data_IF_267483527228
#
_entry.id   IF_267483527228
#
_cell.length_a   1.000
_cell.length_b   1.000
_cell.length_c   1.000
_cell.angle_alpha   90.00
_cell.angle_beta   90.00
_cell.angle_gamma   90.00
#
_symmetry.space_group_name_H-M   'P 1'
#
loop_
_entity.id
_entity.type
_entity.pdbx_description
1 polymer ?
#
# COMPACT_ATOMS: atom_id res chain seq x y z
N UNK A 1 18.96 13.90 -25.22
CA UNK A 1 18.89 12.96 -24.60
C UNK A 1 17.50 11.70 -24.55
N UNK A 2 18.72 10.52 -24.62
CA UNK A 2 17.51 9.22 -24.63
C UNK A 2 16.36 9.36 -23.25
N UNK A 3 14.97 9.44 -23.88
CA UNK A 3 13.98 9.12 -22.88
C UNK A 3 14.47 8.00 -22.07
N UNK A 4 14.94 7.93 -20.94
CA UNK A 4 15.00 6.30 -19.52
C UNK A 4 13.11 6.10 -20.09
N UNK A 5 12.98 4.92 -20.71
CA UNK A 5 11.63 4.36 -20.54
C UNK A 5 11.24 3.87 -18.98
N UNK A 6 10.22 4.78 -18.48
CA UNK A 6 9.93 3.80 -17.56
C UNK A 6 8.88 2.98 -17.65
N UNK A 7 9.52 1.72 -16.95
CA UNK A 7 9.75 0.59 -16.71
C UNK A 7 8.74 0.10 -15.33
N UNK A 8 7.44 -0.32 -15.82
CA UNK A 8 6.80 -0.74 -14.38
C UNK A 8 6.90 -2.56 -14.36
N UNK A 9 7.11 -3.32 -13.83
CA UNK A 9 7.78 -4.78 -13.51
C UNK A 9 7.17 -5.27 -14.15
N UNK A 10 5.21 -4.99 -14.13
CA UNK A 10 4.14 -5.89 -15.05
C UNK A 10 3.45 -5.10 -15.96
N UNK A 11 4.05 -3.80 -16.56
CA UNK A 11 3.23 -3.17 -17.79
C UNK A 11 2.83 -4.56 -18.46
N UNK A 12 2.14 -4.08 -19.60
CA UNK A 12 1.50 -4.53 -20.92
C UNK A 12 2.57 -3.33 -21.30
N UNK A 13 3.02 -3.90 -22.38
CA UNK A 13 4.43 -3.65 -23.37
C UNK A 13 3.99 -3.43 -24.51
N UNK A 14 2.88 -4.63 -24.94
CA UNK A 14 2.12 -4.43 -26.60
C UNK A 14 3.24 -5.87 -27.94
N UNK A 15 3.78 -5.79 -27.17
CA UNK A 15 4.79 -7.01 -27.85
C UNK A 15 4.58 -7.99 -28.57
N UNK A 16 2.88 -8.55 -27.33
CA UNK A 16 2.33 -9.77 -27.69
C UNK A 16 1.21 -9.71 -28.11
N UNK A 17 0.85 -8.04 -28.09
CA UNK A 17 -0.82 -7.62 -28.91
C UNK A 17 -1.63 -8.47 -30.09
N UNK A 18 -0.49 -9.06 -31.48
CA UNK A 18 -1.53 -9.45 -32.32
C UNK A 18 -1.82 -10.98 -31.81
N UNK A 19 -1.26 -11.47 -30.68
CA UNK A 19 -1.91 -12.63 -30.03
C UNK A 19 -2.72 -12.70 -29.18
N UNK A 20 -3.33 -11.81 -28.64
CA UNK A 20 -4.72 -11.22 -28.14
C UNK A 20 -5.49 -11.85 -28.68
N UNK A 21 -6.70 -12.45 -27.82
CA UNK A 21 -7.81 -12.22 -28.53
C UNK A 21 -8.30 -11.05 -28.86
N UNK A 22 -9.59 -10.76 -30.34
CA UNK A 22 -9.68 -9.81 -30.99
C UNK A 22 -10.37 -9.04 -30.08
N UNK A 23 -10.98 -9.53 -29.52
CA UNK A 23 -12.06 -8.30 -28.68
C UNK A 23 -10.71 -7.33 -27.23
N UNK A 24 -10.23 -8.17 -26.85
CA UNK A 24 -9.23 -7.44 -25.52
C UNK A 24 -8.51 -6.29 -27.02
N UNK A 25 -7.92 -6.62 -27.87
CA UNK A 25 -7.16 -6.20 -28.99
C UNK A 25 -8.25 -4.54 -29.31
N UNK A 26 -9.62 -4.85 -29.76
CA UNK A 26 -10.51 -3.77 -29.89
C UNK A 26 -10.90 -3.02 -28.57
N UNK A 27 -10.62 -3.51 -27.36
CA UNK A 27 -10.75 -2.52 -26.37
C UNK A 27 -10.05 -2.05 -25.88
N UNK A 28 -8.55 -2.70 -26.13
CA UNK A 28 -7.54 -2.05 -25.72
C UNK A 28 -7.40 -0.45 -26.81
N UNK A 29 -7.12 -0.99 -28.20
CA UNK A 29 -7.37 0.27 -29.16
C UNK A 29 -8.25 1.22 -28.77
N UNK A 30 -9.57 1.10 -27.99
CA UNK A 30 -10.50 2.20 -27.73
C UNK A 30 -10.02 3.26 -26.56
N UNK A 31 -9.64 1.79 -25.83
CA UNK A 31 -9.10 2.55 -23.97
C UNK A 31 -7.82 3.51 -24.79
N UNK A 32 -6.87 3.03 -25.79
CA UNK A 32 -5.51 4.16 -26.05
C UNK A 32 -6.20 5.64 -26.65
N UNK A 33 -7.23 5.41 -27.47
CA UNK A 33 -7.91 6.29 -28.25
C UNK A 33 -8.72 7.46 -26.94
N UNK A 34 -9.00 7.07 -25.92
CA UNK A 34 -9.68 8.15 -25.19
C UNK A 34 -9.12 7.95 -23.47
N UNK A 35 -7.99 7.39 -23.52
CA UNK A 35 -7.59 7.38 -21.78
C UNK A 35 -5.86 8.05 -21.89
N UNK A 36 -5.67 9.04 -21.47
CA UNK A 36 -4.32 8.97 -21.69
C UNK A 36 -3.30 8.22 -20.92
N UNK A 37 -2.00 7.73 -21.76
CA UNK A 37 -0.88 6.86 -22.02
C UNK A 37 0.14 6.61 -20.04
N UNK A 38 -1.06 7.56 -18.79
CA UNK A 38 -0.48 7.17 -17.45
C UNK A 38 -1.40 6.31 -17.42
N UNK A 39 -2.25 6.02 -17.48
CA UNK A 39 -3.22 4.86 -17.27
C UNK A 39 -2.47 3.66 -17.92
N UNK A 40 -1.83 2.67 -17.29
CA UNK A 40 -0.90 1.78 -17.91
C UNK A 40 -1.88 0.13 -17.79
N UNK A 41 -1.96 -0.37 -18.37
CA UNK A 41 -2.13 -1.60 -18.31
C UNK A 41 -1.60 -2.75 -17.69
N UNK A 42 -1.62 -4.02 -16.52
CA UNK A 42 -0.57 -5.14 -16.39
C UNK A 42 -1.21 -6.30 -17.00
N UNK A 43 0.05 -6.90 -17.20
CA UNK A 43 0.88 -8.24 -17.44
C UNK A 43 0.81 -8.24 -19.24
N UNK A 44 1.39 -8.91 -19.59
CA UNK A 44 1.52 -9.21 -21.32
C UNK A 44 0.66 -9.41 -21.67
N UNK A 45 -0.47 -10.05 -20.84
CA UNK A 45 -2.24 -10.50 -21.65
C UNK A 45 -3.06 -9.72 -20.36
N UNK A 46 -3.55 -8.81 -20.73
CA UNK A 46 -4.19 -8.09 -19.39
C UNK A 46 -4.95 -8.82 -19.65
N UNK A 47 -6.01 -8.70 -18.66
CA UNK A 47 -7.38 -9.43 -17.53
C UNK A 47 -8.13 -8.33 -18.56
N UNK A 48 -9.57 -8.63 -18.88
CA UNK A 48 -10.34 -8.30 -19.48
C UNK A 48 -11.57 -8.14 -18.20
N UNK A 49 -11.90 -7.81 -16.77
CA UNK A 49 -12.49 -8.19 -16.18
C UNK A 49 -13.74 -7.54 -16.47
N UNK A 50 -14.77 -8.41 -16.12
CA UNK A 50 -16.06 -7.70 -15.96
C UNK A 50 -17.23 -7.94 -15.21
N UNK A 51 -16.48 -8.97 -13.92
CA UNK A 51 -17.04 -9.13 -12.81
C UNK A 51 -15.98 -9.74 -11.26
N UNK A 52 -16.51 -8.69 -10.33
CA UNK A 52 -15.38 -9.27 -9.10
C UNK A 52 -16.67 -10.44 -8.19
N UNK A 53 -16.14 -11.13 -7.58
CA UNK A 53 -16.67 -11.81 -6.01
C UNK A 53 -15.82 -12.05 -5.06
N UNK A 54 -15.85 -11.53 -4.09
CA UNK A 54 -14.74 -12.35 -2.78
C UNK A 54 -13.43 -12.25 -3.32
N UNK A 55 -12.48 -13.01 -3.46
CA UNK A 55 -11.59 -12.90 -3.91
C UNK A 55 -11.26 -13.49 -5.62
N UNK A 56 -12.31 -13.01 -6.05
CA UNK A 56 -12.03 -13.47 -7.68
C UNK A 56 -12.73 -12.50 -8.45
N UNK A 57 -12.06 -12.34 -9.82
CA UNK A 57 -12.60 -11.29 -10.94
C UNK A 57 -12.84 -12.43 -11.78
N UNK A 58 -13.30 -12.24 -12.61
CA UNK A 58 -14.22 -12.58 -14.20
C UNK A 58 -14.03 -12.53 -15.44
N UNK A 59 -13.82 -13.05 -16.32
CA UNK A 59 -13.79 -12.62 -17.33
C UNK A 59 -15.23 -12.72 -18.54
N UNK A 60 -15.44 -12.20 -20.02
CA UNK A 60 -16.70 -12.23 -20.15
C UNK A 60 -16.93 -13.89 -20.54
N UNK A 61 -16.35 -14.81 -19.93
CA UNK A 61 -16.10 -16.50 -20.29
C UNK A 61 -16.63 -16.50 -19.26
N UNK A 62 -16.42 -16.30 -18.16
CA UNK A 62 -16.66 -16.55 -17.02
C UNK A 62 -15.02 -17.77 -16.36
N UNK A 63 -14.16 -17.31 -16.87
CA UNK A 63 -12.94 -17.99 -16.70
C UNK A 63 -13.07 -16.96 -15.28
N UNK A 64 -12.54 -17.54 -14.23
CA UNK A 64 -11.97 -17.34 -13.02
C UNK A 64 -10.47 -16.93 -12.60
N UNK A 65 -9.86 -15.70 -11.87
CA UNK A 65 -8.90 -14.80 -11.57
C UNK A 65 -8.40 -14.85 -10.16
N UNK A 66 -8.02 -15.69 -9.48
CA UNK A 66 -7.43 -15.72 -8.07
C UNK A 66 -6.92 -14.18 -7.99
N UNK A 67 -7.36 -13.18 -7.43
CA UNK A 67 -7.08 -12.10 -6.93
C UNK A 67 -6.02 -12.02 -5.49
N UNK A 68 -4.94 -12.74 -5.71
CA UNK A 68 -3.58 -12.28 -5.11
C UNK A 68 -2.95 -10.66 -4.86
N UNK A 69 -3.43 -9.83 -5.69
CA UNK A 69 -2.84 -8.30 -5.45
C UNK A 69 -3.33 -7.25 -4.98
N UNK A 70 -4.98 -7.21 -5.13
CA UNK A 70 -5.48 -5.88 -5.04
C UNK A 70 -6.41 -6.10 -3.43
N UNK A 71 -5.27 -4.85 -3.19
CA UNK A 71 -6.05 -4.53 -1.45
C UNK A 71 -7.19 -3.37 -0.92
N UNK A 72 -7.55 -3.23 -2.57
CA UNK A 72 -8.63 -1.76 -2.60
C UNK A 72 -9.83 -2.56 -2.02
N UNK A 73 -10.20 -3.98 -2.92
CA UNK A 73 -11.61 -4.23 -1.88
C UNK A 73 -10.82 -5.54 -1.10
N UNK A 74 -10.95 -4.43 0.37
CA UNK A 74 -10.72 -5.12 1.56
C UNK A 74 -10.94 -6.56 2.22
N UNK A 75 -12.44 -5.95 1.94
CA UNK A 75 -13.36 -7.03 2.22
C UNK A 75 -14.27 -8.14 1.48
N UNK A 76 -13.54 -8.02 0.21
CA UNK A 76 -13.53 -8.77 -0.90
C UNK A 76 -14.36 -7.93 -1.82
N UNK A 77 -13.80 -8.39 -3.20
CA UNK A 77 -15.25 -7.94 -4.66
C UNK A 77 -16.73 -7.82 -4.28
N UNK A 78 -16.87 -7.09 -4.89
CA UNK A 78 -18.72 -6.82 -4.90
C UNK A 78 -19.72 -7.28 -3.42
N UNK A 79 -18.75 -6.61 -2.28
CA UNK A 79 -19.36 -7.75 -0.62
C UNK A 79 -20.81 -7.14 -0.70
N UNK A 80 -21.56 -7.84 -0.47
CA UNK A 80 -23.06 -7.57 -0.26
C UNK A 80 -23.48 -6.58 1.07
N UNK A 81 -23.06 -6.86 1.88
CA UNK A 81 -23.28 -5.69 2.96
C UNK A 81 -22.69 -4.45 2.51
N UNK A 82 -21.72 -3.92 1.62
CA UNK A 82 -21.26 -2.67 1.48
C UNK A 82 -21.99 -1.73 0.10
N UNK A 83 -22.52 -3.27 -0.68
CA UNK A 83 -23.05 -2.67 -1.51
C UNK A 83 -25.06 -2.12 -1.22
N UNK A 84 -25.10 -3.12 -0.24
CA UNK A 84 -26.62 -2.72 0.78
C UNK A 84 -26.15 -1.47 2.04
N UNK A 85 -25.14 -0.84 2.54
CA UNK A 85 -25.29 0.27 3.02
C UNK A 85 -25.36 1.43 1.95
N UNK A 86 -24.40 1.08 1.04
CA UNK A 86 -24.02 2.10 0.05
C UNK A 86 -25.52 2.33 -0.74
N UNK A 87 -26.26 1.85 -1.12
CA UNK A 87 -27.25 1.51 -1.40
C UNK A 87 -28.62 2.59 -0.71
N UNK A 88 -28.33 1.77 0.37
CA UNK A 88 -29.47 2.64 1.53
C UNK A 88 -29.30 3.88 1.43
N UNK A 89 -28.19 4.22 1.87
CA UNK A 89 -27.68 5.28 2.08
C UNK A 89 -27.67 6.82 1.21
N UNK A 90 -27.50 6.13 -0.33
CA UNK A 90 -27.80 6.86 -1.45
C UNK A 90 -28.98 7.01 -1.50
N UNK A 91 -30.12 6.57 -0.68
CA UNK A 91 -31.63 6.83 -1.06
C UNK A 91 -31.76 7.83 -0.03
N UNK A 92 -31.06 8.23 1.11
CA UNK A 92 -31.13 8.90 2.42
C UNK A 92 -30.91 10.44 2.31
N UNK A 93 -29.43 10.56 2.00
CA UNK A 93 -28.56 11.56 1.81
C UNK A 93 -27.38 11.63 1.57
N UNK A 94 -26.55 12.68 0.43
CA UNK A 94 -25.64 12.18 0.08
C UNK A 94 -24.60 13.52 0.16
N UNK A 95 -23.90 14.09 1.57
CA UNK A 95 -23.88 15.66 2.07
C UNK A 95 -22.50 15.71 2.00
N UNK A 96 -22.13 17.49 2.30
CA UNK A 96 -20.55 17.11 2.84
C UNK A 96 -20.62 17.59 4.63
N UNK A 97 -19.54 17.35 5.28
CA UNK A 97 -19.66 17.23 6.45
C UNK A 97 -19.83 18.58 7.14
N UNK A 98 -20.32 19.96 6.77
CA UNK A 98 -21.03 20.73 7.03
C UNK A 98 -22.27 21.07 7.37
N UNK A 99 -23.21 19.59 7.49
CA UNK A 99 -24.15 19.65 8.09
C UNK A 99 -23.93 18.49 9.43
N UNK A 100 -24.36 18.41 10.43
CA UNK A 100 -24.62 17.72 11.07
C UNK A 100 -25.29 16.36 10.84
N UNK A 101 -24.34 14.74 10.85
CA UNK A 101 -25.00 13.87 10.71
C UNK A 101 -24.73 12.50 11.52
N UNK A 102 -25.50 11.96 12.34
CA UNK A 102 -24.92 10.77 12.87
C UNK A 102 -24.19 9.71 12.64
N UNK A 103 -24.26 9.38 10.86
CA UNK A 103 -23.35 8.29 10.57
C UNK A 103 -21.81 9.05 10.58
N UNK A 104 -21.39 10.19 10.12
CA UNK A 104 -19.77 10.62 9.87
C UNK A 104 -19.50 10.91 11.76
N UNK A 105 -20.31 10.98 12.34
CA UNK A 105 -20.58 10.67 14.30
C UNK A 105 -19.74 9.34 14.43
N UNK A 106 -20.92 8.56 14.26
CA UNK A 106 -20.77 7.22 14.76
C UNK A 106 -19.40 6.30 14.25
N UNK A 107 -19.62 6.79 12.96
CA UNK A 107 -18.25 6.01 11.95
C UNK A 107 -16.98 6.65 12.96
N UNK A 108 -16.95 7.67 12.95
CA UNK A 108 -15.37 8.21 13.76
C UNK A 108 -15.20 7.81 14.92
N UNK A 109 -16.23 7.92 15.70
CA UNK A 109 -15.86 7.13 16.94
C UNK A 109 -15.57 6.22 17.09
N UNK A 110 -15.97 4.95 16.31
CA UNK A 110 -15.90 3.51 16.22
C UNK A 110 -14.66 3.86 15.56
N UNK A 111 -14.31 4.20 14.59
CA UNK A 111 -12.69 3.89 13.55
C UNK A 111 -11.20 5.06 15.01
N UNK A 112 -11.55 5.80 15.77
CA UNK A 112 -10.77 6.13 16.85
C UNK A 112 -10.70 5.58 17.70
N UNK A 113 -11.99 4.35 18.21
CA UNK A 113 -11.71 3.21 19.38
C UNK A 113 -10.70 2.38 18.45
N UNK A 114 -10.05 1.97 17.09
CA UNK A 114 -9.12 0.89 17.10
C UNK A 114 -7.76 1.77 16.98
N UNK A 115 -7.38 3.02 17.51
CA UNK A 115 -6.34 3.43 17.49
C UNK A 115 -6.19 3.54 19.23
N UNK A 116 -4.89 4.04 19.48
CA UNK A 116 -4.13 4.02 20.92
C UNK A 116 -4.83 5.63 21.07
N UNK A 117 -5.20 6.04 22.78
CA UNK A 117 -5.84 6.58 23.02
C UNK A 117 -5.00 8.27 22.75
N UNK A 118 -3.81 8.42 22.68
CA UNK A 118 -3.46 9.07 22.24
C UNK A 118 -3.89 10.01 20.82
N UNK A 119 -4.87 9.35 20.01
CA UNK A 119 -4.96 9.52 18.76
C UNK A 119 -6.24 9.84 18.27
N UNK A 120 -6.99 11.18 18.93
CA UNK A 120 -8.34 11.41 18.42
C UNK A 120 -9.25 11.92 17.91
N UNK A 121 -8.29 12.56 16.94
CA UNK A 121 -9.35 13.07 15.52
C UNK A 121 -8.89 12.74 14.55
N UNK A 122 -9.92 12.68 13.87
CA UNK A 122 -10.15 12.28 12.26
C UNK A 122 -10.23 13.46 11.61
N UNK A 123 -9.58 13.85 9.94
CA UNK A 123 -10.01 14.61 9.09
C UNK A 123 -10.35 13.50 7.64
N UNK A 124 -11.59 13.61 7.11
CA UNK A 124 -11.76 12.66 5.87
C UNK A 124 -11.55 13.52 4.71
N UNK A 125 -10.88 12.63 3.34
CA UNK A 125 -10.60 13.32 2.33
C UNK A 125 -10.85 11.69 1.27
N UNK A 126 -10.87 12.42 0.18
CA UNK A 126 -11.70 11.35 -0.67
C UNK A 126 -10.55 10.10 -1.39
N UNK A 127 -9.31 10.38 -1.15
CA UNK A 127 -8.02 9.44 -1.38
C UNK A 127 -6.82 9.71 -0.28
N UNK A 128 -6.14 8.18 -0.11
CA UNK A 128 -4.99 8.57 0.05
C UNK A 128 -4.30 9.66 0.08
N UNK A 129 -3.50 9.89 -1.27
CA UNK A 129 -2.99 10.93 -1.12
C UNK A 129 -3.47 12.42 -1.14
N UNK A 130 -4.14 12.47 -1.00
CA UNK A 130 -4.99 14.20 -0.05
C UNK A 130 -4.98 13.61 0.89
N UNK A 131 -4.62 12.61 1.30
CA UNK A 131 -4.87 12.30 3.27
C UNK A 131 -2.90 12.87 3.43
N UNK A 132 -2.36 12.26 2.74
CA UNK A 132 -0.64 12.40 2.77
C UNK A 132 -0.62 13.75 2.26
N UNK A 133 -1.00 14.73 1.54
CA UNK A 133 -1.13 16.43 1.94
C UNK A 133 -1.59 16.75 2.43
N UNK A 134 -2.60 16.66 2.92
CA UNK A 134 -3.07 17.21 4.17
C UNK A 134 -2.42 16.85 5.70
N UNK A 135 -1.55 15.50 5.86
CA UNK A 135 -0.89 15.30 7.04
C UNK A 135 0.57 15.93 6.90
N UNK A 136 0.92 16.05 5.18
CA UNK A 136 2.30 17.25 5.37
C UNK A 136 2.17 17.97 5.72
N UNK A 137 0.96 18.88 5.37
CA UNK A 137 0.62 20.82 5.76
C UNK A 137 0.42 20.81 7.06
N UNK A 138 -0.33 19.76 7.84
CA UNK A 138 -0.64 19.64 8.97
C UNK A 138 1.03 19.44 9.70
N UNK A 139 2.02 18.66 9.83
CA UNK A 139 3.31 18.62 9.87
C UNK A 139 3.85 20.04 9.92
N UNK A 140 4.06 20.64 8.57
CA UNK A 140 4.75 21.73 8.23
C UNK A 140 4.37 22.69 9.22
N UNK A 141 2.84 23.18 8.97
CA UNK A 141 2.13 24.08 10.24
C UNK A 141 2.72 24.07 11.28
N UNK A 142 2.31 22.84 11.92
CA UNK A 142 2.68 22.67 13.66
C UNK A 142 4.02 23.00 13.97
N UNK A 143 4.97 22.32 12.70
CA UNK A 143 6.42 22.72 13.29
C UNK A 143 7.06 24.16 12.89
N UNK A 144 6.38 24.37 12.08
CA UNK A 144 6.63 26.02 11.23
C UNK A 144 7.86 25.59 10.75
N UNK A 145 7.94 24.04 10.12
CA UNK A 145 9.46 23.95 8.85
C UNK A 145 8.58 22.94 7.47
N UNK A 146 9.76 22.99 6.48
CA UNK A 146 9.12 22.34 5.16
C UNK A 146 9.79 21.43 5.23
N UNK A 147 11.32 20.89 6.02
CA UNK A 147 11.74 19.65 5.59
C UNK A 147 11.04 18.12 5.52
N UNK A 148 10.71 17.48 5.08
CA UNK A 148 10.37 16.22 4.95
C UNK A 148 11.16 15.26 4.77
N UNK A 149 11.39 14.25 5.51
CA UNK A 149 12.23 12.66 5.18
C UNK A 149 10.68 11.57 4.91
N UNK A 150 11.56 10.77 3.45
CA UNK A 150 11.25 9.47 3.49
C UNK A 150 11.65 8.77 2.79
N UNK A 151 11.72 7.09 2.39
CA UNK A 151 12.39 6.28 2.29
C UNK A 151 12.35 6.62 0.86
N UNK A 152 14.06 5.60 -0.03
CA UNK A 152 14.43 6.10 -1.24
C UNK A 152 13.62 5.57 -2.19
N UNK A 153 12.41 4.48 -2.26
CA UNK A 153 10.81 3.86 -3.17
C UNK A 153 10.18 4.35 -2.59
N UNK A 154 10.04 5.08 -1.60
CA UNK A 154 8.64 5.55 -1.16
C UNK A 154 7.55 5.50 -2.10
N UNK A 155 5.92 5.06 -1.76
CA UNK A 155 5.17 5.71 -2.74
C UNK A 155 3.59 6.28 -1.68
N UNK A 156 3.59 7.48 -1.55
CA UNK A 156 2.61 8.24 -0.75
C UNK A 156 1.89 8.84 -1.64
N UNK A 157 1.15 8.48 -2.82
CA UNK A 157 0.50 9.33 -3.45
C UNK A 157 1.00 9.79 -5.05
N UNK A 158 -0.49 10.96 -5.63
CA UNK A 158 0.10 11.28 -7.22
C UNK A 158 -0.26 12.67 -6.59
N UNK A 159 -0.43 13.16 -5.88
CA UNK A 159 -1.26 14.57 -5.58
C UNK A 159 0.15 15.81 -5.47
N UNK A 160 0.40 16.84 -6.14
CA UNK A 160 1.65 17.99 -5.87
C UNK A 160 2.72 17.56 -4.80
N UNK A 161 1.93 17.80 -3.72
CA UNK A 161 2.91 16.86 -2.67
C UNK A 161 3.13 15.61 -1.88
N UNK A 162 2.04 14.80 -2.42
CA UNK A 162 2.05 13.47 -2.20
C UNK A 162 3.70 12.78 -2.76
N UNK A 163 3.19 13.10 -4.58
CA UNK A 163 4.23 12.86 -5.66
C UNK A 163 5.70 13.03 -5.29
N UNK A 164 5.72 14.57 -4.81
CA UNK A 164 7.24 14.90 -4.17
C UNK A 164 7.84 14.42 -3.02
N UNK A 165 7.23 13.53 -2.03
CA UNK A 165 7.92 12.31 -1.05
C UNK A 165 7.06 10.98 -1.95
N UNK A 166 7.44 10.67 -3.25
CA UNK A 166 7.01 9.30 -4.01
C UNK A 166 8.10 9.07 -5.00
N UNK A 167 9.42 8.76 -4.31
CA UNK A 167 10.34 8.37 -5.45
C UNK A 167 10.22 7.40 -6.41
N UNK A 168 9.35 5.97 -5.98
CA UNK A 168 8.78 4.93 -6.86
C UNK A 168 8.07 5.45 -8.13
N UNK A 169 7.80 6.76 -8.25
CA UNK A 169 7.12 6.98 -9.19
C UNK A 169 7.91 7.35 -10.55
N UNK A 170 9.32 6.85 -10.59
CA UNK A 170 10.18 6.84 -10.97
C UNK A 170 10.97 8.45 -11.14
N UNK A 171 12.17 7.97 -12.02
CA UNK A 171 13.52 8.79 -12.27
C UNK A 171 12.49 10.49 -13.09
N UNK A 172 11.85 10.36 -13.52
CA UNK A 172 11.24 11.69 -14.27
C UNK A 172 10.26 12.20 -12.98
N UNK A 173 9.98 11.85 -11.80
CA UNK A 173 9.23 12.33 -11.07
C UNK A 173 10.03 13.11 -10.10
N UNK A 174 9.67 14.68 -10.09
CA UNK A 174 10.21 15.47 -9.31
C UNK A 174 10.25 15.28 -7.90
N UNK A 175 11.15 15.04 -7.23
CA UNK A 175 11.29 15.20 -5.78
C UNK A 175 11.32 16.79 -5.49
N UNK A 176 10.71 16.93 -3.97
CA UNK A 176 10.84 18.40 -2.96
C UNK A 176 12.21 18.60 -3.06
N UNK A 177 12.57 19.69 -3.38
CA UNK A 177 14.06 20.60 -2.81
C UNK A 177 14.01 20.24 -1.20
N UNK A 178 12.78 20.38 -1.04
CA UNK A 178 12.11 20.42 1.02
C UNK A 178 12.77 18.73 1.69
N UNK A 179 13.23 17.73 0.33
CA UNK A 179 13.04 16.81 0.62
C UNK A 179 14.10 15.66 1.25
N UNK A 180 14.12 14.86 1.57
CA UNK A 180 15.31 13.83 2.05
C UNK A 180 15.34 12.74 2.09
N UNK A 181 16.15 11.82 1.14
CA UNK A 181 15.40 10.41 0.82
C UNK A 181 16.27 9.60 1.94
N UNK A 182 16.04 8.16 2.65
CA UNK A 182 16.77 7.86 3.25
C UNK A 182 16.42 5.93 2.66
N UNK A 183 18.06 5.45 2.70
CA UNK A 183 17.69 4.02 2.21
C UNK A 183 16.69 3.31 3.16
N UNK A 184 16.15 2.53 2.88
CA UNK A 184 14.90 1.55 3.70
C UNK A 184 15.81 0.37 3.91
N UNK A 185 15.81 0.16 5.33
CA UNK A 185 16.82 -0.96 5.89
C UNK A 185 16.26 -2.09 5.10
N UNK A 186 17.20 -3.38 4.61
CA UNK A 186 16.89 -4.39 3.88
C UNK A 186 18.17 -5.61 4.40
N UNK A 187 16.99 -6.17 4.84
CA UNK A 187 17.04 -7.38 5.93
C UNK A 187 18.11 -8.57 5.02
N UNK A 188 18.12 -8.74 3.69
CA UNK A 188 18.68 -9.00 3.04
C UNK A 188 20.04 -8.90 2.71
N UNK A 189 20.61 -7.24 2.55
CA UNK A 189 21.70 -7.37 2.57
C UNK A 189 22.43 -5.89 3.83
N UNK A 190 21.66 -5.63 4.63
CA UNK A 190 22.37 -4.87 5.83
C UNK A 190 22.30 -5.42 6.91
N UNK A 191 23.20 -5.52 7.72
CA UNK A 191 23.84 -6.48 9.20
C UNK A 191 22.44 -6.72 9.89
N UNK A 192 21.68 -7.36 10.24
CA UNK A 192 20.87 -7.68 10.64
C UNK A 192 20.96 -7.52 12.57
N UNK A 193 21.86 -7.73 12.86
CA UNK A 193 22.42 -7.30 14.19
C UNK A 193 21.88 -5.76 15.20
N UNK A 194 21.82 -5.05 14.01
CA UNK A 194 21.76 -3.45 14.13
C UNK A 194 20.84 -2.56 13.43
N UNK A 195 19.98 -3.66 12.48
CA UNK A 195 19.16 -2.74 11.19
C UNK A 195 18.54 -1.47 11.89
N UNK A 196 17.64 -1.74 13.36
CA UNK A 196 16.77 -0.66 13.82
C UNK A 196 17.71 0.78 13.94
N UNK A 197 18.70 0.43 14.38
CA UNK A 197 19.72 1.84 14.86
C UNK A 197 20.56 2.21 13.71
N UNK A 198 20.76 1.59 13.00
CA UNK A 198 21.29 2.31 11.70
C UNK A 198 20.50 3.04 11.01
N UNK A 199 18.99 1.91 10.60
CA UNK A 199 17.92 2.91 9.93
C UNK A 199 17.73 4.72 10.86
N UNK A 200 17.63 4.28 12.49
CA UNK A 200 17.84 5.56 12.86
C UNK A 200 19.05 6.85 12.70
N UNK A 201 20.36 5.93 12.04
CA UNK A 201 21.26 6.90 11.66
C UNK A 201 21.09 7.27 10.71
N UNK A 202 20.72 6.70 9.92
CA UNK A 202 20.56 6.84 8.31
C UNK A 202 19.38 8.09 8.71
N UNK A 203 17.84 7.97 9.18
CA UNK A 203 17.50 9.32 9.56
C UNK A 203 18.02 10.32 10.17
N UNK A 204 19.24 10.01 11.07
CA UNK A 204 19.63 11.33 11.71
C UNK A 204 20.50 11.89 10.35
N UNK A 205 21.06 11.18 9.92
CA UNK A 205 21.97 11.60 8.62
C UNK A 205 21.50 12.76 7.94
N UNK A 206 20.27 12.06 7.35
CA UNK A 206 19.03 12.99 6.34
C UNK A 206 18.25 14.45 6.92
N UNK A 207 18.18 14.47 8.29
CA UNK A 207 17.35 15.26 9.27
C UNK A 207 18.43 16.53 9.36
N UNK A 208 20.07 16.06 9.28
CA UNK A 208 21.36 17.36 9.40
C UNK A 208 21.38 17.73 7.71
N UNK A 209 21.14 16.71 6.90
CA UNK A 209 21.74 17.33 5.52
C UNK A 209 20.48 18.14 4.99
N UNK A 210 19.14 18.35 5.68
CA UNK A 210 18.06 19.09 5.49
C UNK A 210 18.87 20.73 6.24
N UNK A 211 19.10 20.52 7.10
CA UNK A 211 19.45 21.70 8.39
C UNK A 211 20.78 21.97 7.60
N UNK A 212 21.71 21.75 6.83
CA UNK A 212 22.37 21.89 6.28
C UNK A 212 22.37 22.87 4.48
N UNK A 213 21.27 22.11 4.58
CA UNK A 213 20.44 23.16 3.20
C UNK A 213 20.18 24.43 3.41
N UNK A 214 19.91 24.72 4.73
CA UNK A 214 18.98 25.67 5.04
C UNK A 214 17.71 25.23 5.29
N UNK A 215 17.03 24.23 5.04
CA UNK A 215 15.36 23.35 5.29
C UNK A 215 15.21 23.15 6.96
N UNK A 216 14.35 23.56 7.28
CA UNK A 216 13.47 23.52 8.88
C UNK A 216 12.97 21.95 8.63
N UNK A 217 13.58 21.11 9.56
CA UNK A 217 12.71 19.51 9.64
C UNK A 217 11.52 19.51 10.52
N UNK A 218 10.75 19.22 9.48
CA UNK A 218 8.87 18.80 9.49
C UNK A 218 8.60 17.76 10.27
N UNK A 219 8.99 16.67 9.70
CA UNK A 219 8.80 15.32 9.94
C UNK A 219 9.23 14.26 8.48
N UNK A 220 9.16 13.18 9.42
CA UNK A 220 9.34 12.06 8.36
C UNK A 220 8.13 11.01 8.04
N UNK A 221 7.54 10.72 6.64
CA UNK A 221 6.44 9.88 6.06
C UNK A 221 7.07 8.85 5.98
N UNK A 222 6.71 7.07 6.43
CA UNK A 222 6.58 6.36 6.12
C UNK A 222 5.65 5.17 6.04
N UNK A 223 5.32 4.62 5.24
CA UNK A 223 4.74 3.09 5.27
C UNK A 223 5.50 2.44 6.27
N UNK A 224 4.42 2.00 7.31
CA UNK A 224 5.03 0.84 7.80
C UNK A 224 5.34 -0.54 8.20
N UNK A 225 5.15 -0.86 6.57
CA UNK A 225 5.24 -2.15 6.26
C UNK A 225 6.96 -1.68 5.53
N UNK A 226 6.74 -0.38 4.42
CA UNK A 226 7.67 -0.53 3.44
C UNK A 226 7.37 -0.78 2.12
N UNK A 227 6.27 -1.19 2.12
CA UNK A 227 5.66 -2.15 1.09
C UNK A 227 6.09 -1.81 -0.33
N UNK A 228 6.54 -0.48 -0.86
CA UNK A 228 6.96 -0.02 -2.05
C UNK A 228 8.34 -0.43 -2.07
N UNK A 229 9.23 -0.45 -0.94
CA UNK A 229 10.74 -0.54 -0.75
C UNK A 229 11.09 -2.24 -0.84
N UNK A 230 10.43 -2.91 -0.84
CA UNK A 230 10.47 -4.30 -1.46
C UNK A 230 10.20 -5.32 -0.18
N UNK A 231 8.90 -4.60 1.02
CA UNK A 231 8.76 -5.02 2.15
C UNK A 231 9.39 -5.56 3.27
N UNK A 232 9.97 -4.48 4.14
CA UNK A 232 10.55 -4.40 4.97
C UNK A 232 9.76 -4.21 6.31
N UNK A 233 9.20 -5.13 7.07
CA UNK A 233 8.08 -5.04 7.81
C UNK A 233 9.63 -6.21 9.47
N UNK A 234 10.23 -6.37 9.34
CA UNK A 234 11.08 -6.98 10.31
C UNK A 234 12.90 -6.67 10.76
N UNK A 235 12.77 -6.50 11.75
CA UNK A 235 12.11 -7.28 12.95
C UNK A 235 10.81 -6.04 13.58
N UNK A 236 10.28 -6.45 14.41
CA UNK A 236 9.02 -6.24 14.86
C UNK A 236 9.83 -4.71 15.82
N UNK A 237 9.47 -3.51 15.77
CA UNK A 237 10.29 -2.69 16.58
C UNK A 237 11.24 -2.10 15.79
N UNK A 238 11.43 -2.36 14.55
CA UNK A 238 12.42 -1.57 13.04
C UNK A 238 12.20 -0.01 13.23
N UNK A 239 11.04 -0.05 13.17
CA UNK A 239 10.81 1.74 13.21
C UNK A 239 10.69 2.97 14.54
N UNK A 240 10.96 2.09 15.80
CA UNK A 240 10.76 2.56 16.79
C UNK A 240 11.92 3.40 17.08
N UNK A 241 13.41 3.37 16.88
CA UNK A 241 14.29 4.54 16.93
C UNK A 241 14.16 5.53 16.10
N UNK A 242 13.95 5.22 14.87
CA UNK A 242 13.95 5.97 14.06
C UNK A 242 13.01 7.27 14.14
N UNK A 243 11.86 6.95 14.61
CA UNK A 243 10.75 7.64 15.27
C UNK A 243 10.98 8.36 16.24
N UNK A 244 11.74 8.07 17.15
CA UNK A 244 12.74 8.64 18.76
C UNK A 244 13.27 10.07 17.92
N UNK A 245 14.22 9.37 16.99
CA UNK A 245 15.45 10.43 16.39
C UNK A 245 14.38 11.67 15.73
N UNK A 246 13.32 11.37 15.05
CA UNK A 246 12.56 12.26 14.55
C UNK A 246 11.89 13.22 15.10
N UNK A 247 11.37 12.89 16.76
CA UNK A 247 11.16 13.88 17.42
C UNK A 247 11.90 14.62 18.61
N UNK A 248 12.64 13.73 18.50
CA UNK A 248 14.32 14.35 19.46
C UNK A 248 14.24 15.18 18.33
N UNK A 249 14.63 15.36 17.26
CA UNK A 249 15.11 17.06 15.97
C UNK A 249 13.88 18.05 16.26
N UNK A 250 12.55 17.52 16.84
CA UNK A 250 11.16 18.65 16.81
C UNK A 250 10.44 18.38 15.34
N UNK A 251 10.83 16.99 14.28
CA UNK A 251 9.88 16.50 13.52
C UNK A 251 8.78 15.75 14.11
N UNK A 252 7.63 15.76 13.40
CA UNK A 252 6.63 14.90 13.42
C UNK A 252 6.87 13.39 12.26
N UNK A 253 6.32 12.03 13.28
CA UNK A 253 6.16 10.96 12.41
C UNK A 253 4.84 10.64 12.00
N UNK A 254 4.91 10.24 10.89
CA UNK A 254 3.94 10.23 10.18
C UNK A 254 3.62 9.28 9.51
N UNK A 255 2.67 7.90 10.20
CA UNK A 255 2.43 6.50 9.54
C UNK A 255 1.45 6.53 8.00
N UNK A 256 1.91 6.19 7.16
CA UNK A 256 1.35 5.89 6.07
C UNK A 256 0.62 4.31 5.97
N UNK A 257 -0.20 4.40 6.31
CA UNK A 257 -1.34 2.88 6.93
C UNK A 257 -2.38 2.63 5.60
N UNK A 258 -1.69 3.38 4.81
CA UNK A 258 -3.20 2.85 3.32
C UNK A 258 -2.79 1.74 2.75
N UNK A 259 -1.72 1.28 2.92
CA UNK A 259 -1.39 -0.28 2.48
C UNK A 259 -0.92 -0.95 3.78
N UNK A 260 -1.00 -1.21 5.32
CA UNK A 260 -0.99 -2.21 6.47
C UNK A 260 -1.81 -2.41 7.16
N UNK A 261 -2.89 -0.98 6.87
CA UNK A 261 -3.91 -0.86 7.59
C UNK A 261 -4.74 -1.65 7.89
N UNK A 262 -6.19 -1.62 8.45
CA UNK A 262 -7.51 -2.20 8.67
C UNK A 262 -7.18 -3.68 8.19
N UNK A 263 -6.31 -3.96 9.39
CA UNK A 263 -6.10 -5.52 9.80
C UNK A 263 -5.07 -6.50 8.69
N UNK A 264 -4.80 -5.80 7.47
CA UNK A 264 -3.76 -6.18 6.81
C UNK A 264 -2.67 -7.20 7.75
N UNK A 265 -2.14 -6.99 8.52
CA UNK A 265 -1.84 -7.54 9.52
C UNK A 265 -1.80 -8.90 10.60
N UNK A 266 -3.37 -8.76 10.57
CA UNK A 266 -3.95 -10.15 11.41
C UNK A 266 -3.83 -9.74 12.85
N UNK A 267 -2.58 -9.39 13.15
CA UNK A 267 -2.08 -9.29 14.33
C UNK A 267 -2.34 -8.24 15.15
N UNK A 268 -2.72 -6.96 14.42
CA UNK A 268 -3.46 -5.75 14.46
C UNK A 268 -3.96 -4.47 13.50
N UNK A 269 -4.93 -3.98 13.94
CA UNK A 269 -5.58 -2.76 13.25
C UNK A 269 -4.45 -2.32 12.32
N UNK A 270 -3.47 -1.74 12.49
CA UNK A 270 -2.71 -0.64 12.33
C UNK A 270 -1.44 -1.40 11.74
N UNK A 271 -0.32 -1.14 10.75
CA UNK A 271 1.22 -1.54 10.76
C UNK A 271 2.25 -0.73 11.88
N UNK A 272 1.71 0.56 12.27
CA UNK A 272 2.72 0.94 13.49
C UNK A 272 2.66 0.11 14.53
N UNK A 273 1.49 -0.60 14.98
CA UNK A 273 1.59 -1.52 16.00
C UNK A 273 2.80 -2.18 16.31
N UNK A 274 2.89 -2.67 15.10
CA UNK A 274 3.82 -4.27 14.72
C UNK A 274 5.30 -3.11 15.27
N UNK A 275 5.58 -2.20 15.55
CA UNK A 275 6.92 -1.53 16.01
C UNK A 275 6.75 -0.88 17.48
N UNK A 276 5.50 -1.21 17.57
CA UNK A 276 5.59 -0.54 19.29
C UNK A 276 4.70 0.98 19.52
N UNK A 277 4.99 1.77 18.17
CA UNK A 277 4.70 2.85 17.77
C UNK A 277 2.94 3.49 18.29
N UNK A 278 3.07 4.64 18.63
CA UNK A 278 2.19 5.69 18.07
C UNK A 278 2.55 6.71 17.69
N UNK A 279 1.87 6.91 15.91
CA UNK A 279 2.11 8.68 15.35
C UNK A 279 1.66 9.33 15.91
N UNK A 280 2.38 10.50 15.33
CA UNK A 280 1.58 11.73 15.71
C UNK A 280 0.73 11.78 14.76
N UNK A 281 0.98 11.26 13.26
CA UNK A 281 -0.46 11.49 12.22
C UNK A 281 -0.31 10.11 11.46
N UNK A 282 -1.23 9.57 11.59
CA UNK A 282 -1.94 8.15 10.43
C UNK A 282 -2.60 8.57 9.10
N UNK A 283 -2.14 8.60 8.27
CA UNK A 283 -3.05 8.76 6.65
C UNK A 283 -3.38 7.06 6.20
N UNK A 284 -5.16 7.15 5.85
CA UNK A 284 -5.49 5.89 5.69
C UNK A 284 -5.80 6.18 3.65
N UNK A 285 -6.28 5.17 3.32
CA UNK A 285 -6.96 5.35 2.08
C UNK A 285 -7.73 3.81 2.03
N UNK A 286 -6.84 3.49 0.55
CA UNK A 286 -7.58 2.33 0.10
C UNK A 286 -8.60 1.45 0.51
N UNK A 287 -8.05 0.01 1.57
CA UNK A 287 -9.14 -0.36 1.90
C UNK A 287 -10.41 -0.12 2.82
N UNK A 288 -10.28 1.19 3.14
CA UNK A 288 -10.98 2.08 3.87
C UNK A 288 -12.73 1.82 3.34
N UNK A 289 -12.62 2.18 2.08
CA UNK A 289 -14.27 2.24 1.15
C UNK A 289 -14.46 0.70 0.52
N UNK A 290 -13.66 -0.25 0.28
CA UNK A 290 -13.62 -1.06 -0.21
C UNK A 290 -13.99 -1.06 -1.87
N UNK A 291 -13.66 0.20 -2.35
CA UNK A 291 -13.62 0.53 -3.32
C UNK A 291 -14.15 1.62 -3.71
N UNK A 292 -14.94 2.35 -2.97
CA UNK A 292 -15.83 3.17 -2.54
C UNK A 292 -14.48 4.72 -2.15
N UNK A 293 -14.18 5.52 -2.59
CA UNK A 293 -13.45 6.30 -2.47
C UNK A 293 -14.00 7.06 -1.17
N UNK A 294 -12.61 7.01 -0.24
CA UNK A 294 -12.53 7.54 0.95
C UNK A 294 -10.93 7.46 1.32
N UNK A 295 -10.82 8.20 2.15
CA UNK A 295 -9.39 8.48 2.89
C UNK A 295 -8.96 9.45 4.25
N UNK A 296 -8.62 9.05 5.24
CA UNK A 296 -8.60 10.07 6.09
C UNK A 296 -7.14 10.13 6.81
N UNK A 297 -6.59 11.39 7.63
CA UNK A 297 -6.23 11.52 8.67
C UNK A 297 -6.55 11.66 9.86
N UNK A 298 -5.99 10.35 10.78
CA UNK A 298 -6.20 10.26 12.01
C UNK A 298 -4.80 10.94 12.74
N UNK A 299 -5.26 11.85 14.07
CA UNK A 299 -4.04 12.26 14.53
C UNK A 299 -4.41 13.12 15.90
N UNK A 300 -2.93 13.35 17.22
CA UNK A 300 -3.50 13.54 18.18
C UNK A 300 -3.83 15.15 18.02
N UNK A 301 -4.66 15.13 19.21
CA UNK A 301 -5.47 16.74 19.32
C UNK A 301 -4.67 17.82 19.19
N UNK A 302 -3.57 17.75 19.99
CA UNK A 302 -2.13 18.75 20.12
C UNK A 302 -1.83 19.04 18.65
N UNK A 303 -1.69 18.38 17.59
CA UNK A 303 -1.09 18.48 16.69
C UNK A 303 -2.14 18.76 15.78
N UNK A 304 -3.18 18.36 15.72
CA UNK A 304 -4.17 19.02 14.77
C UNK A 304 -4.81 20.23 15.37
N UNK A 305 -4.92 20.76 16.45
CA UNK A 305 -5.85 21.90 16.75
C UNK A 305 -5.81 23.09 16.45
N UNK A 306 -4.29 23.19 16.20
CA UNK A 306 -3.60 24.78 15.44
C UNK A 306 -4.42 25.26 14.22
N UNK A 307 -3.62 23.80 13.49
CA UNK A 307 -3.77 23.77 12.21
C UNK A 307 -5.59 24.20 11.51
N UNK A 308 -6.52 23.33 12.42
CA UNK A 308 -7.75 23.31 12.40
C UNK A 308 -8.30 24.69 12.60
N UNK A 309 -7.44 25.03 13.93
CA UNK A 309 -8.44 26.72 14.04
C UNK A 309 -8.02 28.09 13.08
N UNK A 310 -6.76 27.70 12.64
CA UNK A 310 -5.96 28.83 11.82
C UNK A 310 -6.36 29.28 10.28
N UNK A 311 -6.14 27.59 9.67
CA UNK A 311 -6.32 27.21 8.44
C UNK A 311 -7.60 26.83 8.19
N UNK A 312 -8.05 27.81 7.17
CA UNK A 312 -9.39 27.33 6.17
C UNK A 312 -9.41 25.93 5.80
N UNK A 313 -10.14 24.92 6.32
CA UNK A 313 -9.97 23.66 5.43
C UNK A 313 -10.97 23.11 4.93
N UNK A 314 -11.27 22.73 3.97
CA UNK A 314 -12.41 21.91 3.28
C UNK A 314 -12.66 21.04 1.89
N UNK A 315 -13.04 19.88 2.45
CA UNK A 315 -12.93 18.60 1.02
C UNK A 315 -14.66 18.76 0.96
N UNK A 316 -14.84 18.91 -0.27
CA UNK A 316 -16.35 18.65 -0.86
C UNK A 316 -16.91 17.09 -0.40
N UNK A 317 -15.93 16.24 -0.70
CA UNK A 317 -16.59 15.02 -0.64
C UNK A 317 -15.73 13.82 0.35
N UNK A 318 -14.81 14.95 1.22
CA UNK A 318 -14.58 14.37 2.09
C UNK A 318 -15.47 13.96 3.46
N UNK A 319 -15.48 12.66 3.86
CA UNK A 319 -16.65 11.94 4.65
C UNK A 319 -18.19 12.67 4.62
N UNK A 320 -18.12 12.30 3.39
CA UNK A 320 -19.43 12.32 2.80
C UNK A 320 -20.61 11.11 3.01
N UNK A 321 -21.64 10.52 3.52
CA UNK A 321 -22.58 10.04 3.90
C UNK A 321 -22.45 8.98 3.40
N UNK A 322 -21.95 8.68 2.07
CA UNK A 322 -22.10 7.37 1.36
C UNK A 322 -20.92 6.44 1.52
N UNK A 323 -19.93 7.58 1.09
CA UNK A 323 -18.41 6.97 1.30
C UNK A 323 -18.00 6.38 2.89
N UNK A 324 -19.31 7.22 3.86
CA UNK A 324 -18.88 6.55 5.53
C UNK A 324 -20.04 5.15 5.24
N UNK A 325 -20.70 4.96 5.02
CA UNK A 325 -21.46 3.92 4.86
C UNK A 325 -20.32 2.91 4.56
N UNK A 326 -20.08 2.98 3.10
CA UNK A 326 -18.90 2.16 2.71
C UNK A 326 -17.74 1.48 3.75
N UNK A 327 -17.56 2.48 4.66
CA UNK A 327 -16.54 2.58 5.60
C UNK A 327 -16.71 1.90 6.87
N UNK A 328 -17.98 2.21 7.13
CA UNK A 328 -18.67 1.53 8.77
C UNK A 328 -18.86 -0.83 7.86
N UNK A 329 -19.36 0.12 6.61
CA UNK A 329 -19.34 -1.54 5.85
C UNK A 329 -18.79 -2.69 6.23
N UNK A 330 -17.22 -1.97 5.81
CA UNK A 330 -16.19 -2.64 5.90
C UNK A 330 -15.86 -2.96 7.21
N UNK A 331 -15.89 -2.03 8.28
CA UNK A 331 -15.62 -2.22 9.56
C UNK A 331 -16.57 -3.45 10.05
N UNK A 332 -17.78 -3.39 9.52
CA UNK A 332 -18.72 -4.64 10.31
C UNK A 332 -18.09 -5.70 9.73
N UNK A 333 -17.82 -6.22 8.54
CA UNK A 333 -17.08 -7.56 7.91
C UNK A 333 -15.77 -7.63 8.44
N UNK A 334 -15.34 -6.88 8.91
CA UNK A 334 -13.62 -7.16 9.46
C UNK A 334 -13.79 -7.73 10.85
N UNK A 335 -15.02 -7.42 11.62
CA UNK A 335 -15.19 -7.70 13.07
C UNK A 335 -16.27 -8.86 12.82
N UNK A 336 -17.45 -9.14 12.29
CA UNK A 336 -18.12 -9.73 11.84
C UNK A 336 -18.09 -11.32 11.74
N UNK A 337 -16.79 -11.35 10.44
CA UNK A 337 -16.04 -12.39 9.86
C UNK A 337 -14.98 -12.86 10.63
N UNK A 338 -14.60 -12.33 11.80
CA UNK A 338 -13.24 -12.02 12.79
C UNK A 338 -11.87 -12.32 11.37
N UNK A 339 -11.91 -11.23 10.69
CA UNK A 339 -10.76 -11.58 9.85
C UNK A 339 -9.41 -11.16 10.15
N UNK A 340 -9.20 -10.58 11.29
CA UNK A 340 -7.87 -10.47 11.69
C UNK A 340 -7.12 -11.87 12.10
N UNK A 341 -7.98 -12.79 12.46
CA UNK A 341 -7.76 -13.67 12.76
C UNK A 341 -7.67 -14.90 12.22
N UNK A 342 -7.81 -14.45 10.66
CA UNK A 342 -8.50 -15.76 9.49
C UNK A 342 -7.21 -14.85 8.69
N UNK A 343 -6.77 -13.85 8.98
CA UNK A 343 -5.54 -12.85 8.32
C UNK A 343 -3.80 -13.84 8.96
N UNK A 344 -4.27 -13.71 10.35
CA UNK A 344 -3.12 -14.28 10.98
C UNK A 344 -2.99 -16.02 10.76
N UNK A 345 -4.18 -16.94 10.43
CA UNK A 345 -4.02 -18.08 9.73
C UNK A 345 -3.15 -18.28 8.65
N UNK A 346 -4.40 -17.42 7.63
CA UNK A 346 -3.85 -18.10 6.04
C UNK A 346 -2.72 -17.57 5.90
N UNK A 347 -1.91 -16.10 6.14
CA UNK A 347 -0.69 -15.86 6.53
C UNK A 347 0.64 -16.58 7.11
N UNK A 348 0.43 -17.62 7.81
CA UNK A 348 1.42 -18.57 8.66
C UNK A 348 1.39 -19.53 7.26
N UNK A 349 0.77 -20.32 6.69
CA UNK A 349 0.28 -21.06 5.71
C UNK A 349 0.60 -20.83 4.40
N UNK A 350 0.67 -19.24 3.88
CA UNK A 350 1.23 -18.85 2.97
C UNK A 350 3.11 -18.66 3.32
N UNK A 351 3.70 -17.85 4.27
CA UNK A 351 4.97 -17.61 4.71
C UNK A 351 5.40 -19.18 4.74
N UNK A 352 5.28 -19.99 5.24
CA UNK A 352 5.70 -21.02 5.43
C UNK A 352 5.67 -21.88 3.89
N UNK A 353 4.58 -22.25 3.20
CA UNK A 353 4.49 -22.40 2.12
C UNK A 353 5.60 -22.05 1.15
N UNK A 354 5.81 -20.01 1.12
CA UNK A 354 6.86 -20.00 -0.04
C UNK A 354 8.31 -20.18 0.91
N UNK A 355 8.27 -19.94 1.85
CA UNK A 355 9.67 -20.55 2.66
C UNK A 355 10.13 -22.06 1.86
N UNK A 356 9.60 -23.03 2.12
CA UNK A 356 9.54 -24.37 1.74
C UNK A 356 9.92 -24.10 -0.07
N UNK A 357 8.89 -23.50 -0.74
CA UNK A 357 9.56 -22.98 -2.17
C UNK A 357 10.87 -22.58 -2.23
N UNK A 358 11.33 -21.47 -1.45
CA UNK A 358 12.59 -20.86 -1.14
C UNK A 358 14.05 -21.77 -0.91
N UNK A 359 13.55 -23.14 -0.23
CA UNK A 359 14.36 -24.20 0.01
C UNK A 359 14.58 -25.40 -1.48
N UNK A 360 13.31 -24.84 -2.48
CA UNK A 360 13.39 -25.76 -3.61
C UNK A 360 13.44 -24.94 -4.78
N UNK A 361 13.61 -24.02 -4.83
CA UNK A 361 14.00 -23.37 -5.98
C UNK A 361 15.37 -22.29 -5.94
N UNK A 362 16.21 -22.49 -6.22
CA UNK A 362 17.29 -21.46 -5.84
C UNK A 362 17.54 -19.88 -6.07
N UNK A 363 16.96 -19.53 -7.07
CA UNK A 363 16.42 -18.43 -7.51
C UNK A 363 15.93 -17.59 -6.37
N UNK A 364 14.89 -17.89 -5.77
CA UNK A 364 14.25 -17.39 -4.27
C UNK A 364 15.29 -16.82 -3.80
N UNK A 365 16.01 -15.76 -3.14
CA UNK A 365 16.67 -15.25 -2.26
C UNK A 365 16.73 -14.60 -1.33
N UNK A 366 15.52 -14.16 -0.85
CA UNK A 366 14.20 -14.05 0.47
C UNK A 366 12.90 -14.32 0.46
N UNK A 367 12.31 -14.71 1.13
CA UNK A 367 11.06 -14.51 1.79
C UNK A 367 10.31 -13.42 2.39
N UNK A 368 9.88 -12.86 2.62
CA UNK A 368 9.23 -12.04 4.20
C UNK A 368 7.89 -11.56 4.02
N UNK A 369 7.62 -11.12 5.02
CA UNK A 369 5.70 -11.11 4.81
C UNK A 369 5.10 -10.82 6.54
N UNK A 370 4.50 -10.24 6.73
CA UNK A 370 3.46 -9.82 7.85
C UNK A 370 2.05 -9.82 7.84
N UNK A 371 1.11 -10.62 7.99
CA UNK A 371 -0.08 -10.62 7.61
C UNK A 371 -0.41 -11.41 6.22
N UNK A 372 -1.19 -10.83 5.42
CA UNK A 372 -1.48 -10.76 3.92
C UNK A 372 -1.08 -9.92 3.07
N UNK A 373 0.22 -9.82 3.76
CA UNK A 373 1.15 -8.86 2.68
C UNK A 373 2.87 -9.87 2.88
N UNK A 374 2.88 -10.39 1.47
CA UNK A 374 4.02 -11.44 1.67
C UNK A 374 4.91 -10.54 0.52
N UNK A 375 6.23 -11.02 0.26
CA UNK A 375 7.05 -10.47 -0.91
C UNK A 375 8.09 -12.08 -1.45
N UNK A 376 8.19 -12.25 -1.99
CA UNK A 376 9.27 -13.41 -2.94
C UNK A 376 10.84 -12.87 -3.06
N UNK A 377 11.84 -12.53 -3.37
CA UNK A 377 13.05 -11.71 -3.62
C UNK A 377 13.44 -12.97 -4.20
N UNK A 378 13.17 -12.43 -5.96
CA UNK A 378 14.36 -13.17 -7.30
C UNK A 378 15.91 -12.47 -6.74
N UNK A 379 17.06 -13.61 -7.17
CA UNK A 379 18.36 -13.45 -7.50
C UNK A 379 19.11 -14.32 -8.69
N UNK A 380 19.79 -14.22 -9.16
CA UNK A 380 20.66 -14.42 -9.95
C UNK A 380 20.96 -15.84 -9.06
N UNK A 381 20.63 -17.21 -9.97
CA UNK A 381 21.32 -18.37 -9.07
C UNK A 381 22.27 -18.81 -9.03
N UNK A 382 23.39 -18.00 -10.01
CA UNK A 382 24.65 -18.02 -10.13
C UNK A 382 25.43 -17.39 -8.71
N UNK A 383 25.05 -15.93 -8.60
CA UNK A 383 26.04 -15.69 -7.12
C UNK A 383 25.03 -15.18 -6.35
N UNK A 384 23.36 -15.66 -6.32
CA UNK A 384 22.86 -15.76 -5.04
C UNK A 384 22.38 -14.78 -4.34
N UNK A 385 22.47 -13.53 -5.10
CA UNK A 385 22.54 -12.14 -4.32
C UNK A 385 22.22 -10.83 -5.05
N UNK A 386 22.66 -10.94 -6.49
CA UNK A 386 22.11 -10.23 -7.52
C UNK A 386 20.49 -9.72 -8.23
N UNK A 387 19.87 -9.26 -8.04
CA UNK A 387 18.24 -8.58 -8.03
C UNK A 387 18.04 -9.38 -9.85
N UNK A 388 17.54 -10.32 -9.80
CA UNK A 388 16.58 -10.15 -11.00
C UNK A 388 15.23 -10.22 -11.40
N UNK A 389 15.12 -9.23 -11.91
CA UNK A 389 13.80 -8.46 -12.36
C UNK A 389 13.34 -9.16 -13.04
N UNK A 390 13.89 -10.06 -14.54
CA UNK A 390 13.56 -10.43 -15.83
C UNK A 390 13.07 -11.93 -15.00
N UNK A 391 13.41 -12.63 -14.34
CA UNK A 391 12.26 -13.78 -13.77
C UNK A 391 11.29 -13.33 -12.77
N UNK A 392 11.13 -12.36 -12.08
CA UNK A 392 10.24 -12.21 -10.96
C UNK A 392 9.06 -11.56 -12.49
N UNK A 393 9.59 -10.73 -13.24
CA UNK A 393 8.23 -10.51 -14.53
C UNK A 393 8.13 -11.35 -15.18
N UNK A 394 8.64 -12.18 -15.30
CA UNK A 394 8.19 -13.60 -15.80
C UNK A 394 7.09 -14.46 -15.22
N UNK A 395 7.63 -14.55 -13.84
CA UNK A 395 6.82 -15.07 -12.93
C UNK A 395 5.40 -14.71 -13.02
N UNK A 396 5.30 -13.25 -12.97
CA UNK A 396 4.17 -12.43 -12.46
C UNK A 396 3.60 -12.49 -13.82
N UNK A 397 4.05 -12.70 -15.22
CA UNK A 397 2.86 -13.24 -16.16
C UNK A 397 2.79 -14.66 -16.22
N UNK A 398 3.30 -15.49 -15.57
CA UNK A 398 3.35 -16.52 -16.31
C UNK A 398 2.31 -17.11 -15.13
N UNK A 399 2.01 -16.41 -13.73
CA UNK A 399 1.27 -16.89 -12.74
C UNK A 399 -0.21 -15.99 -13.18
N UNK A 400 0.03 -15.08 -14.02
CA UNK A 400 -1.05 -14.28 -14.61
C UNK A 400 -1.77 -15.41 -15.41
N UNK A 401 -1.14 -16.09 -16.23
CA UNK A 401 -1.63 -17.21 -17.58
C UNK A 401 -1.86 -18.52 -16.83
N UNK A 402 -1.87 -18.48 -15.53
CA UNK A 402 -2.43 -19.80 -14.63
C UNK A 402 -3.63 -19.11 -13.72
N UNK A 403 -4.15 -18.11 -14.16
CA UNK A 403 -5.18 -17.08 -13.50
C UNK A 403 -4.90 -16.82 -12.22
N UNK A 404 -3.77 -16.43 -11.62
CA UNK A 404 -3.72 -16.16 -10.09
C UNK A 404 -3.05 -14.85 -10.72
N UNK A 405 -3.54 -13.75 -9.86
CA UNK A 405 -3.07 -11.95 -10.02
C UNK A 405 -2.25 -11.65 -9.06
N UNK A 406 -0.97 -11.63 -9.21
CA UNK A 406 -0.42 -10.87 -9.00
C UNK A 406 0.93 -9.63 -9.05
N UNK A 407 1.82 -9.15 -8.41
CA UNK A 407 2.76 -8.16 -9.16
C UNK A 407 4.19 -8.73 -8.73
N UNK A 408 4.78 -7.43 -9.40
CA UNK A 408 6.43 -7.26 -8.56
C UNK A 408 6.40 -5.50 -8.40
N UNK A 409 7.54 -5.54 -7.00
CA UNK A 409 8.13 -3.91 -7.15
C UNK A 409 9.48 -3.98 -6.16
N UNK A 410 9.77 -3.32 -5.16
CA UNK A 410 10.86 -2.96 -4.86
C UNK A 410 12.03 -2.43 -5.69
N UNK A 411 12.73 -1.48 -4.97
CA UNK A 411 14.04 -0.58 -5.58
C UNK A 411 14.72 -1.53 -7.32
N UNK A 412 14.50 -2.49 -7.40
CA UNK A 412 15.11 -3.28 -8.11
C UNK A 412 13.78 -4.09 -9.19
N UNK A 413 12.61 -4.00 -9.04
CA UNK A 413 11.70 -4.73 -9.74
C UNK A 413 11.55 -6.28 -9.33
N UNK A 414 12.61 -6.75 -8.31
CA UNK A 414 13.43 -8.27 -8.65
C UNK A 414 11.76 -8.77 -7.13
N UNK A 415 10.97 -8.28 -6.20
CA UNK A 415 10.72 -8.96 -5.26
C UNK A 415 8.59 -9.01 -5.96
N UNK A 416 8.35 -10.01 -5.69
CA UNK A 416 7.12 -10.46 -6.02
C UNK A 416 6.03 -10.13 -5.02
N UNK A 417 5.17 -9.20 -5.18
CA UNK A 417 3.75 -8.17 -4.09
C UNK A 417 2.65 -9.43 -4.21
N UNK A 418 2.39 -9.84 -2.76
CA UNK A 418 1.27 -10.89 -2.87
C UNK A 418 0.65 -10.35 -1.55
N UNK A 419 -0.41 -9.57 -2.33
CA UNK A 419 -1.45 -8.47 -1.17
C UNK A 419 -3.00 -9.16 -1.01
N UNK A 420 -3.87 -10.11 -1.09
CA UNK A 420 -4.96 -10.62 -1.25
C UNK A 420 -6.30 -10.04 -0.53
N UNK A 421 -6.81 -9.69 -1.01
CA UNK A 421 -8.26 -9.04 0.20
C UNK A 421 -8.05 -10.24 1.57
N UNK A 422 -8.37 -9.43 2.00
CA UNK A 422 -8.61 -10.15 3.41
C UNK A 422 -9.28 -11.47 3.63
N UNK A 423 -10.42 -11.95 2.77
CA UNK A 423 -10.97 -13.34 3.11
C UNK A 423 -10.29 -14.00 2.18
N UNK A 424 -8.70 -14.25 1.61
CA UNK A 424 -8.14 -14.82 1.07
C UNK A 424 -7.99 -16.11 2.48
N UNK A 425 -8.31 -17.44 1.62
CA UNK A 425 -8.74 -18.69 2.48
C UNK A 425 -7.45 -19.51 2.48
N UNK A 426 -7.26 -20.27 4.02
CA UNK A 426 -5.62 -21.56 3.49
C UNK A 426 -5.76 -22.42 1.95
N UNK A 427 -6.81 -22.09 1.48
CA UNK A 427 -7.50 -23.19 0.00
C UNK A 427 -6.56 -22.19 -0.77
N UNK A 428 -7.50 -20.84 -0.91
CA UNK A 428 -6.41 -19.93 -1.93
C UNK A 428 -4.81 -20.21 -1.72
N UNK A 429 -4.56 -20.06 -0.22
CA UNK A 429 -2.73 -19.87 -0.21
C UNK A 429 -2.31 -20.98 -0.70
N UNK A 430 -2.67 -22.60 -1.03
CA UNK A 430 -2.67 -23.69 -1.19
C UNK A 430 -2.41 -23.56 -2.95
N UNK A 431 -3.54 -23.17 -3.69
CA UNK A 431 -3.54 -22.87 -4.64
C UNK A 431 -2.67 -21.80 -5.25
N UNK A 432 -2.20 -20.79 -4.78
CA UNK A 432 -1.16 -19.52 -5.19
C UNK A 432 0.04 -20.67 -5.16
N UNK A 433 0.45 -21.39 -3.81
CA UNK A 433 1.74 -22.01 -3.98
C UNK A 433 1.56 -23.21 -4.87
N UNK A 434 0.99 -23.99 -5.08
CA UNK A 434 1.10 -24.73 -5.89
C UNK A 434 1.05 -24.46 -7.53
N UNK A 435 0.28 -23.52 -7.66
CA UNK A 435 0.74 -22.81 -9.29
C UNK A 435 2.30 -21.91 -9.49
N UNK A 436 2.21 -21.31 -8.31
CA UNK A 436 3.77 -20.67 -8.47
C UNK A 436 5.10 -21.85 -8.06
N UNK A 437 4.58 -23.02 -7.60
CA UNK A 437 5.89 -24.30 -7.42
C UNK A 437 5.51 -24.68 -9.58
N UNK A 438 4.74 -24.95 -9.78
CA UNK A 438 4.56 -25.36 -11.14
C UNK A 438 4.93 -24.30 -12.48
N UNK A 439 4.96 -23.12 -11.95
CA UNK A 439 5.94 -21.98 -12.74
C UNK A 439 7.11 -21.95 -12.71
N UNK A 440 7.73 -22.23 -11.11
CA UNK A 440 9.49 -21.90 -11.05
C UNK A 440 9.82 -23.64 -11.45
N UNK A 441 9.51 -24.75 -11.53
CA UNK A 441 9.75 -25.68 -12.17
C UNK A 441 10.09 -25.98 -13.43
N UNK A 442 8.99 -24.83 -14.10
CA UNK A 442 9.18 -24.33 -15.55
C UNK A 442 9.84 -23.98 -16.25
N UNK A 443 10.58 -22.61 -15.11
CA UNK A 443 11.89 -22.03 -15.47
C UNK A 443 13.06 -21.92 -15.73
N UNK A 444 12.93 -23.28 -14.44
CA UNK A 444 14.67 -23.97 -13.78
C UNK A 444 14.97 -25.36 -15.23
N UNK A 445 14.17 -25.05 -16.04
CA UNK A 445 14.98 -26.12 -17.42
C UNK A 445 15.54 -24.82 -18.84
#
# INVERSE_FOLDING_TARGET
>A
MASKTLHMANAFDGTEFDQLDPEAQALIRRREAVLAPSYRLFYRHPVVAVRGSGVWLYDADGNQYLDAYNNVPAVGHSHPHVQRLVNEQLGILNTHTRYLTEPVIAYSERLLALFPPDLTKVVYTCTGSEAVDLALRIARYETGAEGIICTSHAYHGTTAAAAAVSPSLGPNNRIGSDVALVAAPDTQRDDPTDLAAEFANRVRRAITELRDRGVGFAGMIVDSIMSSDGLQSDPPGLLEPAARAVREAGGLWIADEVQPGFGRLGSSWWGFQRHGLVPDLAVMGKPMGNGVPIGAVVGRDEVMANFGRDIRYFNTFGGNPVSIAAATAVLDVIESDQLLDSVTRTSQVLIDGLGELAQRHSGIGGVRGCGLFTAVEFVDVEDGTTPDAVTATQVVNEMRDRRILISASGPHENVLKIRPPLPFTNEHAAQLLSELDGVLAGLAR
#
